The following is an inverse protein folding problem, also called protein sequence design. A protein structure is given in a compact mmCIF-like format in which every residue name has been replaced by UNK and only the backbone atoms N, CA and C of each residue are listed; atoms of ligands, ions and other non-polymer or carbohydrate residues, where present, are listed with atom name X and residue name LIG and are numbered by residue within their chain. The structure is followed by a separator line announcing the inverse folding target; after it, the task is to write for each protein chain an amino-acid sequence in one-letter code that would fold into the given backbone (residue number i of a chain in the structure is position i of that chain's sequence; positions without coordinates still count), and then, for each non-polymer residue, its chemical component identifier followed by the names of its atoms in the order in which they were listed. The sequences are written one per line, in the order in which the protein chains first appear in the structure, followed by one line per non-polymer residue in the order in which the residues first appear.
data_IF_373672187560
#
_entry.id   IF_373672187560
#
_cell.length_a   1.000
_cell.length_b   1.000
_cell.length_c   1.000
_cell.angle_alpha   90.00
_cell.angle_beta   90.00
_cell.angle_gamma   90.00
#
_symmetry.space_group_name_H-M   'P 1'
#
loop_
_entity.id
_entity.type
_entity.pdbx_description
1 polymer ?
#
# COMPACT_ATOMS: atom_id res chain seq x y z
N UNK A 1 -7.15 4.68 4.23
CA UNK A 1 -7.62 4.03 2.36
C UNK A 1 -8.38 3.24 2.91
N UNK A 2 -9.61 4.44 1.15
CA UNK A 2 -10.41 3.70 0.48
C UNK A 2 -10.61 2.55 0.41
N UNK A 3 -10.60 1.36 1.10
CA UNK A 3 -10.76 -0.02 0.41
C UNK A 3 -12.27 -0.09 -0.43
N UNK A 4 -12.21 -0.51 -1.28
CA UNK A 4 -13.24 -0.02 -1.94
C UNK A 4 -13.92 -1.76 -1.88
N UNK A 5 -15.48 -1.47 -0.77
CA UNK A 5 -15.92 -2.87 0.09
C UNK A 5 -15.08 -4.22 0.31
N UNK A 6 -13.85 -4.24 0.07
CA UNK A 6 -13.18 -5.66 -0.58
C UNK A 6 -12.80 -6.32 1.17
N UNK A 7 -13.64 -7.18 1.76
CA UNK A 7 -13.39 -8.18 2.57
C UNK A 7 -11.97 -8.02 2.43
N UNK A 8 -10.85 -7.44 3.41
CA UNK A 8 -9.53 -7.24 3.98
C UNK A 8 -9.48 -8.63 4.42
N UNK A 9 -9.03 -9.94 3.91
CA UNK A 9 -8.47 -11.62 4.27
C UNK A 9 -7.23 -10.79 4.72
N UNK A 10 -6.87 -10.61 6.33
CA UNK A 10 -6.07 -10.58 6.73
C UNK A 10 -5.54 -12.09 7.33
N UNK A 11 -4.37 -12.27 6.52
CA UNK A 11 -4.24 -13.57 6.60
C UNK A 11 -4.10 -14.13 7.99
N UNK A 12 -4.42 -15.06 8.67
CA UNK A 12 -5.28 -14.95 9.95
C UNK A 12 -3.46 -14.59 10.54
N UNK A 13 -3.56 -14.40 12.31
CA UNK A 13 -2.57 -13.62 12.61
C UNK A 13 -1.29 -14.67 12.51
N UNK A 14 -0.46 -15.26 11.64
CA UNK A 14 0.39 -16.10 11.60
C UNK A 14 2.05 -15.56 11.87
N UNK A 15 2.17 -15.14 12.54
CA UNK A 15 3.24 -14.76 13.27
C UNK A 15 3.58 -13.33 13.34
N UNK A 16 3.01 -12.80 14.25
CA UNK A 16 3.91 -11.76 14.93
C UNK A 16 4.73 -12.18 16.41
N UNK A 17 6.08 -13.01 15.19
CA UNK A 17 6.60 -13.41 16.05
C UNK A 17 7.89 -12.43 16.47
N UNK A 18 7.86 -11.61 16.04
CA UNK A 18 9.04 -10.09 16.53
C UNK A 18 8.17 -9.78 17.46
N UNK A 19 8.32 -9.03 18.83
CA UNK A 19 7.91 -7.70 19.17
C UNK A 19 8.22 -6.67 18.59
N UNK A 20 7.01 -5.70 18.02
CA UNK A 20 7.14 -4.53 17.50
C UNK A 20 8.06 -3.94 18.38
N UNK A 21 9.79 -3.88 18.22
CA UNK A 21 10.77 -2.88 18.15
C UNK A 21 10.56 -1.54 18.00
N UNK A 22 9.99 -0.05 18.79
CA UNK A 22 10.12 0.83 17.55
C UNK A 22 11.04 0.79 16.60
N UNK A 23 10.74 0.36 15.22
CA UNK A 23 11.70 1.10 13.97
C UNK A 23 11.54 2.72 13.86
N UNK A 24 12.84 3.06 14.73
CA UNK A 24 13.42 4.21 14.02
C UNK A 24 13.34 4.45 12.54
N UNK A 25 12.59 5.16 12.35
CA UNK A 25 12.59 5.34 10.81
C UNK A 25 13.85 6.12 10.78
N UNK A 26 14.56 5.46 9.92
CA UNK A 26 15.85 5.85 9.13
C UNK A 26 15.18 6.58 7.95
N UNK A 27 14.79 7.85 8.76
CA UNK A 27 14.65 9.02 7.86
C UNK A 27 15.50 9.73 6.66
N UNK A 28 15.63 8.47 5.73
CA UNK A 28 16.75 9.07 4.70
C UNK A 28 16.95 8.10 3.86
N UNK A 29 16.34 6.38 4.42
CA UNK A 29 17.22 5.72 3.56
C UNK A 29 17.52 5.74 2.25
N UNK A 30 18.00 5.97 1.60
CA UNK A 30 17.87 6.46 -0.21
C UNK A 30 17.67 5.53 -0.60
N UNK A 31 18.36 4.44 -0.56
CA UNK A 31 17.83 2.70 -0.65
C UNK A 31 16.36 2.31 -0.95
N UNK A 32 16.04 2.53 -0.23
CA UNK A 32 14.41 2.46 0.60
C UNK A 32 13.69 3.33 -0.30
N UNK A 33 14.08 4.82 -0.70
CA UNK A 33 13.66 5.72 -1.20
C UNK A 33 13.04 5.34 -2.81
N UNK A 34 14.45 5.16 -3.21
CA UNK A 34 14.77 4.52 -4.47
C UNK A 34 13.33 3.90 -5.07
N UNK A 35 13.36 2.56 -4.09
CA UNK A 35 12.78 1.23 -4.58
C UNK A 35 10.95 2.25 -4.25
N UNK A 36 10.72 2.71 -3.32
CA UNK A 36 9.63 3.44 -3.18
C UNK A 36 9.15 4.40 -4.09
N UNK A 37 10.23 5.14 -4.94
CA UNK A 37 9.68 5.94 -5.85
C UNK A 37 8.93 5.33 -7.05
N UNK A 38 10.19 4.00 -7.80
CA UNK A 38 9.87 3.16 -8.89
C UNK A 38 8.38 2.40 -8.48
N UNK A 39 8.26 1.98 -7.40
CA UNK A 39 7.14 1.19 -7.11
C UNK A 39 6.03 2.31 -7.18
N UNK A 40 5.92 3.71 -6.69
CA UNK A 40 5.11 4.67 -6.92
C UNK A 40 4.90 4.99 -8.04
N UNK A 41 5.54 4.53 -8.98
CA UNK A 41 5.42 5.11 -10.60
C UNK A 41 4.66 4.00 -11.34
N UNK A 42 4.98 2.45 -10.92
CA UNK A 42 3.93 1.35 -11.22
C UNK A 42 2.92 1.34 -10.49
N UNK A 43 2.74 1.84 -9.74
CA UNK A 43 0.80 1.98 -9.02
C UNK A 43 0.13 2.59 -9.65
N UNK A 44 0.81 4.46 -9.73
CA UNK A 44 -0.20 4.89 -10.40
C UNK A 44 -0.50 4.78 -11.82
N UNK A 45 0.65 4.42 -12.72
CA UNK A 45 0.94 4.19 -14.29
C UNK A 45 0.18 2.72 -14.59
N UNK A 46 0.04 1.78 -13.74
CA UNK A 46 -0.15 0.79 -13.95
C UNK A 46 -1.73 -0.08 -13.34
N UNK A 47 -1.18 -0.34 -11.95
CA UNK A 47 -1.95 -1.04 -10.88
C UNK A 47 -3.13 -0.08 -11.04
N UNK A 48 -3.33 1.19 -10.81
CA UNK A 48 -4.72 2.03 -10.25
C UNK A 48 -5.29 2.25 -11.04
N UNK A 49 -4.90 2.50 -12.99
CA UNK A 49 -5.96 2.54 -13.87
C UNK A 49 -6.72 0.95 -14.12
N UNK A 50 -5.89 0.02 -14.52
CA UNK A 50 -6.56 -1.24 -14.14
C UNK A 50 -7.63 -1.51 -12.63
N UNK A 51 -7.37 -1.15 -11.81
CA UNK A 51 -8.44 -1.06 -11.01
C UNK A 51 -9.14 -0.51 -10.79
N UNK A 52 -9.60 0.91 -11.50
CA UNK A 52 -10.03 1.80 -11.74
C UNK A 52 -11.53 1.20 -12.98
N UNK A 53 -10.67 0.37 -13.67
CA UNK A 53 -11.68 -0.34 -15.10
C UNK A 53 -12.28 -1.37 -14.53
N UNK A 54 -11.69 -2.53 -13.05
CA UNK A 54 -12.14 -3.13 -13.03
C UNK A 54 -12.97 -2.85 -11.55
N UNK A 55 -13.22 -1.91 -10.53
CA UNK A 55 -14.08 -1.83 -9.96
C UNK A 55 -14.48 -0.35 -9.65
N UNK A 56 -14.36 0.23 -10.78
CA UNK A 56 -15.08 1.89 -10.54
C UNK A 56 -14.27 3.06 -10.05
N UNK A 57 -14.95 4.23 -10.02
CA UNK A 57 -14.61 4.95 -9.10
C UNK A 57 -15.43 5.50 -8.02
N UNK A 58 -14.89 5.60 -6.47
CA UNK A 58 -16.30 5.57 -5.44
C UNK A 58 -15.36 7.51 -5.34
N UNK A 59 -16.80 8.61 -5.38
CA UNK A 59 -16.26 9.76 -5.06
C UNK A 59 -16.74 10.29 -3.93
N UNK A 60 -16.77 9.24 -3.05
CA UNK A 60 -16.52 9.22 -1.18
C UNK A 60 -14.88 9.45 -0.57
N UNK A 61 -14.38 8.92 -2.00
CA UNK A 61 -13.32 8.39 -1.77
C UNK A 61 -12.09 9.50 -2.69
N UNK A 62 -11.55 10.64 -1.58
CA UNK A 62 -10.84 11.55 -1.40
C UNK A 62 -9.23 11.28 -1.21
N UNK A 63 -8.70 11.51 -1.45
CA UNK A 63 -7.01 11.03 -1.14
C UNK A 63 -6.20 12.64 -0.20
#
# INVERSE_FOLDING_TARGET
MCLLDYEYHVLSPAFLVHSPGIKQSSNGDSTRLQYAKEMSKFIQNKIEPEYRVLFGENSACKT
#
